data_IF_140562928740
#
_entry.id   IF_140562928740
#
_cell.length_a   1.000
_cell.length_b   1.000
_cell.length_c   1.000
_cell.angle_alpha   90.00
_cell.angle_beta   90.00
_cell.angle_gamma   90.00
#
_symmetry.space_group_name_H-M   'P 1'
#
loop_
_entity.id
_entity.type
_entity.pdbx_description
1 polymer ?
#
# COMPACT_ATOMS: atom_id res chain seq x y z
N UNK A 1 -6.19 -20.05 26.39
CA UNK A 1 -4.61 -19.22 25.77
C UNK A 1 -4.30 -20.71 24.74
N UNK A 2 -3.05 -21.52 25.80
CA UNK A 2 -2.87 -22.59 25.10
C UNK A 2 -3.57 -23.31 23.91
N UNK A 3 -4.36 -23.42 24.30
CA UNK A 3 -5.76 -24.72 23.57
C UNK A 3 -5.77 -24.07 22.28
N UNK A 4 -5.85 -22.51 22.25
CA UNK A 4 -6.70 -22.13 21.24
C UNK A 4 -5.30 -21.84 20.16
N UNK A 5 -4.12 -21.83 20.50
CA UNK A 5 -2.77 -21.24 20.05
C UNK A 5 -2.19 -22.60 18.87
N UNK A 6 -2.56 -23.50 19.88
CA UNK A 6 -2.17 -24.82 19.46
C UNK A 6 -3.32 -25.22 18.36
N UNK A 7 -4.57 -25.02 18.63
CA UNK A 7 -5.40 -25.38 17.04
C UNK A 7 -5.17 -24.18 16.12
N UNK A 8 -4.69 -22.79 16.41
CA UNK A 8 -4.25 -21.59 15.05
C UNK A 8 -2.91 -22.60 14.27
N UNK A 9 -2.39 -22.87 14.99
CA UNK A 9 -1.15 -23.51 14.72
C UNK A 9 -1.42 -24.69 13.58
N UNK A 10 -2.50 -25.46 14.08
CA UNK A 10 -2.50 -26.66 13.33
C UNK A 10 -3.47 -26.04 11.95
N UNK A 11 -4.40 -25.67 12.35
CA UNK A 11 -4.76 -24.97 11.33
C UNK A 11 -4.42 -24.19 10.38
N UNK A 12 -3.31 -23.25 10.07
CA UNK A 12 -2.41 -22.57 9.46
C UNK A 12 -1.34 -22.75 9.15
N UNK A 13 -1.04 -24.55 9.61
CA UNK A 13 0.51 -24.74 9.64
C UNK A 13 0.89 -24.72 7.48
N UNK A 14 -0.10 -24.66 6.91
CA UNK A 14 0.61 -24.63 5.28
C UNK A 14 0.77 -23.36 5.15
N UNK A 15 0.58 -21.99 5.70
CA UNK A 15 0.75 -21.56 5.68
C UNK A 15 2.54 -20.40 6.00
N UNK A 16 3.38 -21.95 6.82
CA UNK A 16 4.57 -20.84 7.33
C UNK A 16 5.33 -20.61 6.72
N UNK A 17 5.33 -21.85 5.70
CA UNK A 17 6.34 -21.85 4.62
C UNK A 17 6.91 -19.93 4.28
N UNK A 18 5.43 -19.47 3.64
CA UNK A 18 5.24 -17.68 3.30
C UNK A 18 5.52 -16.77 4.41
N UNK A 19 5.46 -17.58 6.03
CA UNK A 19 5.14 -16.76 7.14
C UNK A 19 6.82 -16.29 7.12
N UNK A 20 7.73 -17.55 6.75
CA UNK A 20 9.22 -17.51 6.94
C UNK A 20 9.60 -16.63 5.52
N UNK A 21 9.35 -16.28 4.82
CA UNK A 21 9.91 -15.39 3.62
C UNK A 21 9.69 -13.95 4.22
N UNK A 22 8.92 -13.69 4.68
CA UNK A 22 8.11 -12.78 5.53
C UNK A 22 8.88 -11.89 6.87
N UNK A 23 9.20 -13.01 7.38
CA UNK A 23 9.75 -13.06 8.58
C UNK A 23 10.93 -11.72 9.49
N UNK A 24 9.96 -11.12 9.66
CA UNK A 24 11.25 -9.57 9.80
C UNK A 24 11.12 -8.43 8.99
N UNK A 25 10.56 -8.65 7.92
CA UNK A 25 10.38 -8.07 6.87
C UNK A 25 9.31 -6.85 6.51
N UNK A 26 8.19 -7.37 7.67
CA UNK A 26 7.03 -6.60 7.21
C UNK A 26 7.27 -5.75 9.24
N UNK A 27 6.43 -4.91 8.96
CA UNK A 27 6.63 -4.00 10.45
C UNK A 27 5.14 -3.48 10.30
N UNK A 28 4.60 -3.04 11.13
CA UNK A 28 3.26 -2.07 11.46
C UNK A 28 3.50 -0.78 11.56
N UNK A 29 3.36 -0.05 10.77
CA UNK A 29 3.40 1.06 10.75
C UNK A 29 2.48 1.58 11.77
N UNK A 30 2.33 1.84 13.27
CA UNK A 30 1.56 2.98 13.80
C UNK A 30 1.42 4.19 12.67
N UNK A 31 -0.04 4.44 11.84
CA UNK A 31 -0.51 5.55 11.53
C UNK A 31 -0.62 6.52 12.77
N UNK A 32 0.06 7.01 13.29
CA UNK A 32 0.20 8.79 14.58
C UNK A 32 -0.96 9.73 13.54
N UNK A 33 -2.13 9.52 13.33
CA UNK A 33 -3.16 9.86 13.39
C UNK A 33 -3.20 10.81 14.79
N UNK A 34 -2.12 11.76 15.06
CA UNK A 34 -2.33 12.02 16.10
C UNK A 34 -2.57 12.97 15.72
N UNK A 35 -3.91 13.41 16.30
CA UNK A 35 -4.72 15.21 16.25
C UNK A 35 -5.24 15.97 14.87
N UNK A 36 -6.45 16.36 15.47
CA UNK A 36 -6.49 17.52 14.99
C UNK A 36 -5.82 18.80 15.34
N UNK A 37 -4.98 19.73 14.84
CA UNK A 37 -4.75 20.68 14.88
C UNK A 37 -3.24 20.89 14.90
N UNK A 38 -2.30 20.73 13.73
CA UNK A 38 -0.80 21.22 13.56
C UNK A 38 -0.14 21.02 14.73
N UNK A 39 1.04 20.47 14.61
CA UNK A 39 2.48 19.67 14.98
C UNK A 39 2.92 18.80 15.92
N UNK A 40 4.05 17.87 15.82
CA UNK A 40 5.22 17.91 16.53
C UNK A 40 4.87 16.41 17.36
N UNK A 41 5.79 15.25 16.76
CA UNK A 41 6.41 14.76 18.54
C UNK A 41 7.69 14.47 17.40
N UNK A 42 8.79 14.83 18.04
CA UNK A 42 10.18 14.04 18.25
C UNK A 42 10.21 13.20 19.61
N UNK A 43 10.41 12.35 18.72
CA UNK A 43 10.58 10.77 20.21
C UNK A 43 11.13 9.80 19.62
N UNK A 44 12.75 10.16 19.93
CA UNK A 44 13.90 9.25 20.07
C UNK A 44 13.27 7.89 21.31
N UNK A 45 12.89 6.86 20.45
CA UNK A 45 13.06 5.34 20.65
C UNK A 45 12.59 4.45 19.69
N UNK A 46 13.42 5.20 18.37
CA UNK A 46 13.97 3.99 17.46
C UNK A 46 14.97 3.01 18.06
N UNK A 47 14.24 1.82 18.43
CA UNK A 47 14.60 0.18 18.54
C UNK A 47 14.21 -0.28 17.50
N UNK A 48 13.90 0.45 16.68
CA UNK A 48 13.78 0.12 14.87
C UNK A 48 14.55 0.16 14.12
N UNK A 49 15.55 -0.86 14.40
CA UNK A 49 16.16 -0.66 13.47
C UNK A 49 15.58 -1.00 12.02
N UNK A 50 15.62 0.14 10.94
CA UNK A 50 15.27 -0.11 9.18
C UNK A 50 15.54 -1.24 9.27
N UNK A 51 14.64 -2.41 8.57
CA UNK A 51 15.19 -3.46 8.28
C UNK A 51 15.34 -3.18 6.89
N UNK A 52 16.18 -3.01 6.06
CA UNK A 52 16.65 -3.41 4.51
C UNK A 52 15.96 -4.55 4.40
N UNK A 53 15.25 -5.16 3.18
CA UNK A 53 15.53 -6.23 2.69
C UNK A 53 16.97 -6.15 2.21
N UNK A 54 17.29 -7.22 3.23
CA UNK A 54 18.95 -7.61 2.73
C UNK A 54 18.49 -8.85 1.60
N UNK A 55 18.66 -7.61 0.40
CA UNK A 55 18.58 -8.69 -0.83
C UNK A 55 19.87 -8.45 -1.53
N UNK A 56 20.76 -8.84 -1.07
CA UNK A 56 22.15 -8.40 -1.18
C UNK A 56 22.51 -9.26 -2.45
N UNK A 57 22.72 -8.00 -3.68
CA UNK A 57 22.12 -8.29 -4.76
C UNK A 57 23.29 -9.40 -5.69
N UNK A 58 22.61 -10.61 -5.50
CA UNK A 58 23.31 -11.97 -6.03
C UNK A 58 22.84 -12.80 -7.28
N UNK A 59 22.39 -11.46 -8.54
CA UNK A 59 21.61 -11.97 -9.41
C UNK A 59 20.61 -11.41 -10.20
N UNK A 60 20.26 -11.34 -11.04
CA UNK A 60 18.96 -10.86 -11.42
C UNK A 60 17.89 -11.97 -11.46
N UNK A 61 18.27 -13.36 -11.76
CA UNK A 61 17.30 -14.29 -11.76
C UNK A 61 16.98 -14.72 -9.97
N UNK A 62 18.43 -14.94 -9.01
CA UNK A 62 17.84 -14.88 -7.92
C UNK A 62 16.86 -13.56 -7.01
N UNK A 63 17.47 -12.80 -7.43
CA UNK A 63 16.63 -11.51 -6.94
C UNK A 63 14.86 -11.50 -7.34
N UNK A 64 14.77 -11.89 -8.39
CA UNK A 64 13.25 -11.87 -9.37
C UNK A 64 12.94 -13.52 -8.54
N UNK A 65 13.34 -13.75 -8.20
CA UNK A 65 12.78 -15.70 -7.15
C UNK A 65 12.35 -14.97 -5.91
N UNK A 66 13.63 -14.16 -5.32
CA UNK A 66 12.62 -14.14 -3.86
C UNK A 66 12.11 -12.49 -4.13
N UNK A 67 11.69 -11.55 -4.59
CA UNK A 67 10.73 -10.46 -5.27
C UNK A 67 9.50 -11.38 -5.39
N UNK A 68 9.16 -12.60 -5.98
CA UNK A 68 8.19 -12.91 -6.30
C UNK A 68 8.00 -13.81 -5.27
N UNK A 69 8.20 -14.14 -4.38
CA UNK A 69 8.07 -15.48 -3.11
C UNK A 69 7.61 -14.27 -2.34
N UNK A 70 8.19 -13.09 -1.78
CA UNK A 70 7.64 -11.53 -1.19
C UNK A 70 6.42 -11.81 -1.35
N UNK A 71 6.32 -11.22 -2.66
CA UNK A 71 5.11 -10.86 -3.24
C UNK A 71 3.73 -11.67 -3.06
N UNK A 72 4.23 -12.64 -3.73
CA UNK A 72 3.49 -13.85 -3.05
C UNK A 72 2.83 -14.13 -1.42
N UNK A 73 3.74 -14.16 -0.79
CA UNK A 73 3.70 -14.08 0.37
C UNK A 73 2.95 -13.39 1.40
N UNK A 74 3.30 -12.05 0.79
CA UNK A 74 2.11 -10.93 1.05
C UNK A 74 0.61 -11.05 0.27
N UNK A 75 0.41 -11.71 -0.55
CA UNK A 75 -0.92 -11.79 -1.65
C UNK A 75 -1.71 -12.80 -0.83
N UNK A 76 -1.26 -13.81 0.41
CA UNK A 76 -1.56 -14.90 0.62
C UNK A 76 -1.88 -14.63 2.06
N UNK A 77 -1.25 -13.82 2.86
CA UNK A 77 -1.43 -12.63 4.03
C UNK A 77 -2.61 -12.44 3.94
N UNK A 78 -2.85 -11.21 3.06
CA UNK A 78 -3.94 -10.68 2.64
C UNK A 78 -5.59 -11.39 2.33
N UNK A 79 -5.32 -12.82 1.89
CA UNK A 79 -5.90 -13.11 1.60
C UNK A 79 -6.80 -14.49 3.09
N UNK A 80 -5.52 -14.37 3.74
CA UNK A 80 -5.97 -14.74 5.26
C UNK A 80 -6.83 -13.81 6.01
N UNK A 81 -6.41 -12.89 5.81
CA UNK A 81 -6.91 -11.49 6.64
C UNK A 81 -8.71 -11.11 6.35
N UNK A 82 -8.49 -11.60 4.37
CA UNK A 82 -9.89 -11.53 4.27
C UNK A 82 -10.74 -12.78 4.60
N UNK A 83 -10.59 -14.17 5.15
CA UNK A 83 -10.89 -15.14 5.51
C UNK A 83 -11.24 -15.28 7.00
N UNK A 84 -9.73 -14.55 7.87
CA UNK A 84 -9.72 -15.28 9.10
C UNK A 84 -9.29 -14.16 9.73
N UNK A 85 -9.23 -13.14 10.40
CA UNK A 85 -9.08 -12.10 10.79
C UNK A 85 -8.23 -12.27 12.22
N UNK A 86 -8.39 -13.37 12.83
CA UNK A 86 -7.59 -14.22 14.33
C UNK A 86 -6.54 -14.48 13.67
N UNK A 87 -6.40 -15.62 12.72
CA UNK A 87 -5.49 -16.17 12.25
C UNK A 87 -4.81 -15.10 11.78
N UNK A 88 -4.89 -14.43 10.94
CA UNK A 88 -4.07 -12.90 10.35
C UNK A 88 -2.97 -12.14 11.46
N UNK A 89 -3.71 -11.57 12.37
CA UNK A 89 -3.03 -11.28 13.59
C UNK A 89 -2.03 -12.20 14.18
N UNK A 90 -2.59 -13.64 14.38
CA UNK A 90 -1.49 -15.07 14.68
C UNK A 90 -0.47 -15.07 14.37
N UNK A 91 -0.69 -15.40 12.67
CA UNK A 91 -0.10 -15.17 11.76
C UNK A 91 1.42 -14.30 11.62
N UNK A 92 0.99 -12.90 11.56
CA UNK A 92 2.05 -11.64 11.58
C UNK A 92 2.71 -11.95 13.16
N UNK A 93 2.16 -11.82 14.16
CA UNK A 93 2.70 -11.93 15.44
C UNK A 93 3.90 -12.75 15.27
N UNK A 94 3.06 -13.93 15.66
CA UNK A 94 3.92 -15.25 15.95
C UNK A 94 4.98 -15.82 15.00
N UNK A 95 4.64 -15.81 13.94
CA UNK A 95 5.28 -16.58 12.56
C UNK A 95 5.70 -15.17 11.37
N UNK A 96 5.72 -14.14 11.92
CA UNK A 96 6.13 -13.14 10.56
C UNK A 96 6.71 -11.77 11.53
N UNK A 97 6.89 -12.39 12.53
CA UNK A 97 7.69 -11.10 13.58
C UNK A 97 7.42 -10.04 13.83
N UNK A 98 5.90 -9.55 13.59
CA UNK A 98 5.31 -7.85 13.55
C UNK A 98 4.62 -7.75 15.35
N UNK A 99 5.30 -6.68 15.97
CA UNK A 99 4.78 -5.97 16.77
C UNK A 99 3.85 -5.60 16.85
N UNK A 100 2.34 -6.65 17.80
CA UNK A 100 1.10 -5.77 17.36
C UNK A 100 0.48 -4.49 18.60
N UNK A 101 1.55 -4.35 19.48
CA UNK A 101 1.36 -3.32 20.70
C UNK A 101 0.97 -4.41 21.20
N UNK A 102 0.66 -3.46 22.79
CA UNK A 102 1.15 -4.46 24.36
C UNK A 102 -0.74 -4.47 24.58
N UNK A 103 -1.24 -5.21 25.19
CA UNK A 103 -2.69 -5.56 25.53
C UNK A 103 -2.86 -4.26 26.71
N UNK A 104 -4.06 -3.46 26.54
CA UNK A 104 -4.76 -2.57 27.28
C UNK A 104 -3.94 -1.21 26.99
N UNK A 105 -2.75 -1.28 26.20
CA UNK A 105 -2.75 0.14 25.66
C UNK A 105 -3.53 0.29 24.78
N UNK A 106 -3.77 2.18 24.65
CA UNK A 106 -4.74 2.95 23.77
C UNK A 106 -4.44 2.63 22.18
N UNK A 107 -2.67 2.28 21.96
CA UNK A 107 -2.25 1.67 20.38
C UNK A 107 -2.88 0.26 20.31
N UNK A 108 -3.50 -0.43 21.40
CA UNK A 108 -3.95 -1.72 20.36
C UNK A 108 -4.26 -1.98 19.10
N UNK A 109 -3.86 -2.57 18.39
CA UNK A 109 -4.54 -2.89 17.07
C UNK A 109 -5.70 -4.76 17.18
N UNK A 110 -4.68 -4.92 18.52
CA UNK A 110 -5.63 -6.60 18.13
C UNK A 110 -7.17 -6.39 19.00
N UNK A 111 -7.69 -5.52 19.31
CA UNK A 111 -9.12 -5.24 19.50
C UNK A 111 -9.96 -5.06 17.71
N UNK A 112 -9.30 -4.35 16.85
CA UNK A 112 -9.92 -4.00 15.66
C UNK A 112 -9.76 -4.70 14.76
N UNK A 113 -10.29 -5.15 13.58
CA UNK A 113 -9.68 -5.77 12.43
C UNK A 113 -8.42 -4.71 11.61
N UNK A 114 -7.73 -5.75 11.20
CA UNK A 114 -6.05 -5.43 10.74
C UNK A 114 -6.92 -4.92 9.14
N UNK A 115 -6.36 -3.67 8.39
CA UNK A 115 -6.66 -4.22 7.15
C UNK A 115 -5.67 -4.63 6.35
N UNK A 116 -5.66 -5.71 5.76
CA UNK A 116 -4.10 -5.85 4.98
C UNK A 116 -4.19 -4.87 3.46
N UNK A 117 -3.19 -3.65 4.11
CA UNK A 117 -3.03 -2.59 3.36
C UNK A 117 -1.35 -2.26 3.72
N UNK A 118 -0.87 -2.45 2.45
CA UNK A 118 0.58 -2.54 2.47
C UNK A 118 1.57 -1.28 1.93
N UNK A 119 1.94 -0.29 2.63
CA UNK A 119 3.01 0.43 2.35
C UNK A 119 4.69 0.03 1.70
N UNK A 120 4.75 0.52 0.68
CA UNK A 120 6.26 0.04 -0.08
C UNK A 120 6.84 1.22 -0.17
N UNK A 121 8.20 1.23 1.43
CA UNK A 121 9.42 1.97 1.06
C UNK A 121 10.22 1.61 -0.35
N UNK A 122 10.38 1.97 -1.66
CA UNK A 122 11.48 1.52 -2.18
C UNK A 122 12.60 2.33 -1.69
N UNK A 123 13.79 1.24 -1.92
CA UNK A 123 15.16 2.30 -2.00
C UNK A 123 15.56 2.29 -3.06
N UNK A 124 16.04 3.61 -2.82
CA UNK A 124 16.11 4.80 -3.83
C UNK A 124 17.59 5.25 -4.15
N UNK A 125 18.25 4.43 -3.15
CA UNK A 125 19.78 4.62 -3.12
C UNK A 125 20.69 3.72 -3.65
N UNK A 126 20.22 2.67 -3.18
CA UNK A 126 21.43 1.63 -3.28
C UNK A 126 20.63 0.18 -4.17
N UNK A 127 20.18 0.77 -5.48
CA UNK A 127 19.74 -0.10 -6.67
C UNK A 127 20.96 -0.08 -7.66
N UNK A 128 21.75 -1.36 -7.18
CA UNK A 128 23.05 -1.40 -7.99
C UNK A 128 22.40 -1.69 -9.46
N UNK A 129 21.20 -1.89 -10.03
CA UNK A 129 20.74 -2.65 -11.09
C UNK A 129 20.39 -1.45 -12.01
N UNK A 130 20.28 -0.01 -11.21
CA UNK A 130 19.74 1.37 -12.12
C UNK A 130 21.10 2.79 -11.92
N UNK A 131 22.02 2.29 -11.33
CA UNK A 131 23.09 3.00 -10.39
C UNK A 131 24.32 3.98 -11.80
N UNK A 132 23.72 3.46 -12.83
CA UNK A 132 24.03 3.65 -14.63
C UNK A 132 23.04 4.07 -15.29
N UNK A 133 21.79 3.99 -15.21
CA UNK A 133 20.82 4.52 -15.95
C UNK A 133 19.87 4.99 -15.44
N UNK A 134 19.31 6.22 -15.16
CA UNK A 134 18.07 6.93 -14.67
C UNK A 134 16.74 6.42 -15.74
N UNK A 135 16.68 5.67 -16.34
CA UNK A 135 15.50 4.84 -16.66
C UNK A 135 15.06 3.77 -16.24
N UNK A 136 15.72 3.25 -15.35
CA UNK A 136 15.58 1.87 -14.59
C UNK A 136 14.64 2.01 -13.25
N UNK A 137 15.07 3.07 -12.52
CA UNK A 137 14.38 2.77 -11.20
C UNK A 137 12.57 3.33 -11.23
N UNK A 138 12.31 2.48 -10.48
CA UNK A 138 10.60 2.40 -10.60
C UNK A 138 10.43 0.63 -11.36
N UNK A 139 11.61 0.09 -11.72
CA UNK A 139 10.99 -1.08 -12.17
C UNK A 139 10.41 -2.13 -10.94
N UNK A 140 10.78 -1.86 -9.67
CA UNK A 140 10.03 -2.57 -8.46
C UNK A 140 9.04 -2.11 -8.46
N UNK A 141 8.77 -1.12 -8.48
CA UNK A 141 6.99 -0.77 -7.90
C UNK A 141 5.91 -1.63 -9.68
N UNK A 142 6.66 -1.25 -10.82
CA UNK A 142 5.96 -2.25 -11.53
C UNK A 142 6.10 -3.88 -11.64
N UNK A 143 7.12 -4.66 -11.31
CA UNK A 143 7.25 -5.61 -11.02
C UNK A 143 6.31 -6.30 -9.17
N UNK A 144 6.08 -5.54 -8.84
CA UNK A 144 5.02 -5.31 -7.31
C UNK A 144 3.66 -5.16 -8.23
N UNK A 145 2.88 -4.36 -8.72
CA UNK A 145 1.93 -3.90 -9.01
C UNK A 145 1.27 -4.59 -10.47
N UNK A 146 1.66 -4.40 -11.21
CA UNK A 146 2.01 -4.90 -12.82
C UNK A 146 0.93 -6.62 -12.45
N UNK A 147 1.17 -7.11 -13.81
CA UNK A 147 0.16 -8.00 -14.16
C UNK A 147 0.71 -9.59 -14.04
N UNK A 148 2.08 -9.44 -13.73
CA UNK A 148 3.06 -10.76 -13.79
C UNK A 148 2.51 -11.61 -12.84
N UNK A 149 1.80 -11.21 -11.93
CA UNK A 149 1.56 -11.48 -10.67
C UNK A 149 -0.25 -12.83 -10.74
N UNK A 150 -0.59 -11.94 -11.73
CA UNK A 150 -1.98 -12.63 -11.92
C UNK A 150 -2.10 -13.33 -13.49
N UNK A 151 -0.99 -13.31 -13.99
CA UNK A 151 -0.75 -14.43 -15.49
C UNK A 151 -0.18 -15.25 -14.75
N UNK A 152 0.97 -14.90 -14.07
CA UNK A 152 2.19 -16.44 -13.93
C UNK A 152 2.52 -16.16 -12.61
N UNK A 153 0.95 -16.74 -11.64
CA UNK A 153 1.31 -17.12 -10.49
C UNK A 153 2.26 -18.67 -10.02
N UNK A 154 3.10 -18.67 -9.12
CA UNK A 154 3.24 -20.27 -8.90
C UNK A 154 2.34 -20.60 -8.42
N UNK A 155 3.24 -22.26 -8.48
CA UNK A 155 1.99 -23.22 -8.12
C UNK A 155 1.41 -23.42 -6.85
N UNK A 156 2.76 -23.25 -6.07
CA UNK A 156 2.94 -23.42 -4.32
C UNK A 156 2.01 -21.93 -3.49
N UNK A 157 1.65 -21.23 -4.75
CA UNK A 157 1.10 -20.22 -4.09
C UNK A 157 -0.92 -20.58 -4.34
N UNK A 158 -0.71 -20.62 -5.38
CA UNK A 158 -2.19 -21.51 -6.03
C UNK A 158 -2.75 -22.35 -5.15
N UNK A 159 -1.60 -23.50 -4.77
CA UNK A 159 -2.32 -24.36 -3.63
C UNK A 159 -2.49 -23.38 -2.49
N UNK A 160 -1.61 -22.57 -1.77
CA UNK A 160 -1.61 -22.30 -0.56
C UNK A 160 -3.33 -21.25 -0.60
N UNK A 161 -3.69 -20.57 -1.80
CA UNK A 161 -4.25 -19.63 -1.93
C UNK A 161 -5.97 -20.68 -1.72
N UNK A 162 -5.75 -22.19 -2.80
CA UNK A 162 -6.83 -22.95 -2.77
C UNK A 162 -7.22 -23.26 -1.18
N UNK A 163 -6.04 -23.20 -0.47
CA UNK A 163 -6.50 -23.97 1.20
C UNK A 163 -7.23 -22.82 1.68
N UNK A 164 -7.26 -21.83 1.90
CA UNK A 164 -6.98 -20.14 2.26
C UNK A 164 -8.67 -20.46 1.80
N UNK A 165 -9.21 -20.10 0.15
CA UNK A 165 -10.61 -20.28 0.34
C UNK A 165 -11.43 -21.46 0.70
N UNK A 166 -10.88 -22.63 1.11
CA UNK A 166 -11.89 -23.75 1.83
C UNK A 166 -12.18 -23.30 3.07
N UNK A 167 -11.56 -22.03 3.69
CA UNK A 167 -11.93 -21.38 5.27
C UNK A 167 -12.99 -20.34 5.06
N UNK A 168 -13.42 -19.80 3.64
CA UNK A 168 -14.31 -18.40 3.13
C UNK A 168 -15.61 -19.55 3.32
N UNK A 169 -16.26 -19.21 4.25
CA UNK A 169 -17.68 -19.44 4.56
C UNK A 169 -18.31 -18.41 3.44
N UNK A 170 -17.87 -17.49 2.53
CA UNK A 170 -18.77 -17.19 1.44
C UNK A 170 -18.66 -17.80 0.36
N UNK A 171 -18.06 -18.14 0.22
CA UNK A 171 -17.44 -19.32 -1.17
C UNK A 171 -17.85 -20.12 -1.78
N UNK A 172 -19.64 -20.45 -1.43
CA UNK A 172 -20.38 -21.64 -1.51
C UNK A 172 -20.36 -21.60 -3.16
N UNK A 173 -21.19 -23.16 -3.59
CA UNK A 173 -20.63 -23.74 -5.08
C UNK A 173 -21.95 -22.72 -6.01
N UNK A 174 -22.77 -21.57 -5.82
CA UNK A 174 -23.33 -20.57 -6.58
C UNK A 174 -22.53 -19.47 -6.46
N UNK A 175 -21.99 -18.81 -5.66
CA UNK A 175 -21.44 -17.69 -5.67
C UNK A 175 -20.19 -17.40 -6.56
N UNK A 176 -19.94 -16.05 -7.01
CA UNK A 176 -19.35 -16.30 -7.93
C UNK A 176 -17.55 -15.71 -7.21
N UNK A 177 -16.47 -16.80 -7.28
CA UNK A 177 -15.25 -16.57 -6.82
C UNK A 177 -15.10 -14.84 -6.17
N UNK A 178 -13.94 -14.62 -5.26
CA UNK A 178 -13.45 -13.44 -4.68
C UNK A 178 -12.12 -12.95 -5.65
N UNK A 179 -12.19 -11.68 -6.07
CA UNK A 179 -10.90 -11.15 -6.51
C UNK A 179 -10.81 -9.98 -5.20
N UNK A 180 -9.72 -10.79 -4.19
CA UNK A 180 -9.39 -9.78 -3.54
C UNK A 180 -8.41 -8.39 -3.47
N UNK A 181 -8.80 -7.60 -3.93
CA UNK A 181 -7.90 -6.57 -3.73
C UNK A 181 -7.46 -6.01 -3.16
N UNK A 182 -5.81 -6.11 -2.91
CA UNK A 182 -5.01 -5.04 -1.80
C UNK A 182 -4.53 -4.54 -2.28
N UNK A 183 -4.68 -3.04 -1.02
CA UNK A 183 -4.31 -1.44 -1.26
C UNK A 183 -2.55 -1.88 -1.26
N UNK A 184 -2.09 -1.39 -2.18
CA UNK A 184 -0.68 -0.40 -2.30
C UNK A 184 -0.48 0.61 -2.61
N UNK A 185 0.20 1.31 -1.36
CA UNK A 185 0.78 2.61 -1.34
C UNK A 185 2.07 2.64 -1.68
N UNK A 186 2.79 3.16 -2.28
CA UNK A 186 4.35 4.12 -2.50
C UNK A 186 4.57 5.07 -1.42
N UNK A 187 5.72 4.94 -0.59
CA UNK A 187 6.46 5.60 0.41
C UNK A 187 7.48 6.41 -0.40
N UNK A 188 7.60 7.71 -0.82
CA UNK A 188 8.25 8.45 -1.37
C UNK A 188 9.08 9.26 -0.23
N UNK A 189 10.25 9.72 -0.32
CA UNK A 189 11.15 9.62 1.06
C UNK A 189 12.25 10.69 -0.17
N UNK A 190 12.50 10.33 -0.75
CA UNK A 190 14.12 10.63 -1.59
C UNK A 190 13.76 12.19 -2.46
N UNK A 191 14.76 12.25 -3.17
CA UNK A 191 15.02 13.11 -4.55
C UNK A 191 14.00 13.35 -5.23
N UNK A 192 14.10 14.65 -5.83
CA UNK A 192 12.95 15.23 -6.95
C UNK A 192 13.13 14.19 -7.97
N UNK A 193 14.12 13.98 -8.40
CA UNK A 193 14.66 12.55 -9.78
C UNK A 193 13.38 11.62 -9.53
N UNK A 194 13.13 11.14 -8.88
CA UNK A 194 12.24 9.79 -8.47
C UNK A 194 11.22 10.30 -8.75
N UNK A 195 10.33 11.31 -8.42
CA UNK A 195 9.27 11.21 -9.02
C UNK A 195 8.51 11.22 -9.69
N UNK A 196 9.44 11.43 -11.31
CA UNK A 196 9.63 11.27 -13.11
C UNK A 196 9.11 9.44 -12.98
N UNK A 197 10.15 8.78 -11.99
CA UNK A 197 10.44 7.29 -11.93
C UNK A 197 8.82 6.52 -11.54
N UNK A 198 8.56 6.85 -10.72
CA UNK A 198 7.36 6.73 -9.83
C UNK A 198 6.25 6.96 -11.10
N UNK A 199 5.67 8.49 -11.91
CA UNK A 199 4.81 8.71 -12.11
C UNK A 199 4.96 7.74 -13.54
N UNK A 200 5.86 7.45 -14.46
CA UNK A 200 6.60 6.28 -14.94
C UNK A 200 6.01 5.03 -14.82
N UNK A 201 6.26 4.53 -13.91
CA UNK A 201 5.61 3.39 -13.62
C UNK A 201 4.01 3.14 -13.14
N UNK A 202 3.43 4.07 -12.66
CA UNK A 202 2.14 4.02 -12.27
C UNK A 202 1.21 4.01 -13.84
N UNK A 203 2.36 4.77 -14.88
CA UNK A 203 1.32 4.88 -16.05
C UNK A 203 1.54 3.06 -16.80
N UNK A 204 2.78 2.40 -17.06
CA UNK A 204 2.91 1.40 -16.92
C UNK A 204 2.12 0.51 -16.70
N UNK A 205 1.40 0.42 -15.31
CA UNK A 205 1.08 -0.48 -14.52
C UNK A 205 -0.11 -0.27 -15.29
N UNK A 206 -0.75 1.23 -15.10
CA UNK A 206 -2.17 1.11 -15.82
C UNK A 206 -2.07 1.00 -16.99
N UNK A 207 -1.17 0.79 -17.81
CA UNK A 207 -1.36 0.18 -19.35
C UNK A 207 -1.25 -1.14 -19.34
N UNK A 208 -0.49 -1.97 -18.81
CA UNK A 208 -0.28 -3.30 -18.67
C UNK A 208 -2.03 -3.90 -18.25
N UNK A 209 -2.66 -3.50 -16.57
CA UNK A 209 -3.97 -3.59 -16.43
C UNK A 209 -5.03 -3.15 -17.70
N UNK A 210 -4.88 -2.14 -18.32
CA UNK A 210 -5.69 -2.35 -19.49
C UNK A 210 -5.61 -3.35 -21.00
N UNK A 211 -4.47 -4.07 -20.91
CA UNK A 211 -4.14 -5.18 -22.00
C UNK A 211 -4.96 -6.40 -21.31
N UNK A 212 -5.11 -6.40 -19.89
CA UNK A 212 -5.26 -7.72 -19.48
C UNK A 212 -7.19 -7.96 -19.82
N UNK A 213 -7.60 -8.72 -20.30
CA UNK A 213 -9.20 -9.17 -20.85
C UNK A 213 -9.21 -9.53 -18.88
N UNK A 214 -10.28 -8.90 -18.47
CA UNK A 214 -11.21 -8.97 -17.53
C UNK A 214 -12.17 -10.48 -17.29
N UNK A 215 -11.38 -11.19 -16.08
CA UNK A 215 -11.91 -13.00 -16.26
C UNK A 215 -12.40 -12.80 -14.76
N UNK A 216 -13.46 -13.39 -15.20
CA UNK A 216 -14.20 -13.61 -13.71
C UNK A 216 -13.11 -14.58 -12.98
N UNK A 217 -13.43 -14.66 -11.75
CA UNK A 217 -12.88 -15.72 -10.42
C UNK A 217 -14.14 -16.75 -10.46
N UNK A 218 -13.32 -18.28 -10.86
CA UNK A 218 -14.41 -19.50 -10.85
C UNK A 218 -15.12 -19.56 -9.24
N UNK A 219 -16.14 -19.93 -9.25
CA UNK A 219 -16.80 -19.90 -8.26
C UNK A 219 -15.94 -21.20 -7.18
N UNK A 220 -16.16 -20.47 -5.91
CA UNK A 220 -15.10 -21.11 -5.19
C UNK A 220 -14.14 -20.92 -4.93
N UNK A 221 -13.24 -19.92 -5.75
CA UNK A 221 -11.92 -19.70 -5.46
C UNK A 221 -11.51 -18.12 -5.17
N UNK A 222 -10.47 -17.75 -4.78
CA UNK A 222 -9.91 -16.62 -4.57
C UNK A 222 -9.06 -16.28 -5.77
N UNK A 223 -9.15 -15.02 -6.13
CA UNK A 223 -7.86 -14.52 -6.70
C UNK A 223 -7.13 -12.85 -6.32
N UNK A 224 -6.12 -13.14 -5.72
CA UNK A 224 -5.39 -11.49 -5.22
C UNK A 224 -4.85 -10.82 -6.55
N UNK A 225 -5.29 -9.48 -5.94
CA UNK A 225 -5.08 -8.25 -7.03
C UNK A 225 -4.49 -7.06 -6.39
N UNK A 226 -3.46 -6.93 -6.60
CA UNK A 226 -2.17 -5.49 -5.93
C UNK A 226 -2.70 -4.12 -7.03
N UNK A 227 -3.21 -3.16 -5.59
CA UNK A 227 -3.93 -1.99 -6.42
C UNK A 227 -3.27 -0.91 -6.14
N UNK A 228 -2.45 -0.10 -6.94
CA UNK A 228 -1.73 0.95 -6.54
C UNK A 228 -2.41 1.77 -6.74
N UNK A 229 -2.16 2.64 -5.12
CA UNK A 229 -3.35 3.67 -4.50
C UNK A 229 -2.49 5.07 -4.69
N UNK A 230 -3.23 6.42 -4.45
CA UNK A 230 -1.91 7.20 -5.00
C UNK A 230 -0.79 7.60 -3.84
N UNK A 231 0.08 8.23 -4.52
CA UNK A 231 0.99 8.31 -3.72
C UNK A 231 1.47 8.70 -2.18
N UNK A 232 2.03 8.30 -0.91
CA UNK A 232 2.60 9.45 0.03
C UNK A 232 3.67 9.40 0.03
N UNK A 233 4.20 11.02 0.46
CA UNK A 233 4.98 11.29 0.05
C UNK A 233 5.17 11.88 1.75
N UNK A 234 6.62 11.65 2.33
CA UNK A 234 7.43 12.01 3.00
C UNK A 234 8.67 13.07 3.03
N UNK A 235 8.26 14.19 2.99
CA UNK A 235 8.87 15.32 2.97
C UNK A 235 9.67 16.33 4.04
N UNK A 236 9.78 15.17 4.97
CA UNK A 236 10.60 16.40 6.17
C UNK A 236 12.27 16.79 6.25
N UNK A 237 12.89 15.42 5.51
CA UNK A 237 14.23 15.65 5.35
C UNK A 237 14.63 16.15 3.73
N UNK A 238 13.47 17.16 3.34
CA UNK A 238 14.00 17.14 1.76
C UNK A 238 14.95 18.82 2.03
N UNK A 239 16.08 18.51 1.58
CA UNK A 239 17.10 19.22 1.34
C UNK A 239 16.81 20.36 0.52
N UNK A 240 16.60 20.32 -0.62
CA UNK A 240 16.23 21.15 -1.58
C UNK A 240 14.81 21.38 -2.16
N UNK A 241 14.57 22.41 -1.32
CA UNK A 241 12.80 22.75 -1.71
C UNK A 241 12.37 23.02 -2.52
N UNK A 242 13.20 24.36 -3.34
CA UNK A 242 12.77 24.89 -4.46
C UNK A 242 12.84 23.81 -5.57
N UNK A 243 13.91 23.09 -6.21
CA UNK A 243 13.97 22.03 -7.00
C UNK A 243 12.26 20.94 -6.93
N UNK A 244 12.51 20.73 -5.84
CA UNK A 244 11.53 20.15 -5.27
C UNK A 244 9.78 20.21 -5.72
N UNK A 245 9.89 21.52 -4.82
CA UNK A 245 8.25 22.34 -5.69
C UNK A 245 8.07 22.43 -6.78
N UNK A 246 9.11 22.70 -7.88
CA UNK A 246 9.16 23.03 -9.17
C UNK A 246 8.76 21.57 -9.74
N UNK A 247 9.67 20.35 -9.06
CA UNK A 247 9.46 19.36 -10.10
C UNK A 247 7.69 18.48 -9.68
N UNK A 248 7.29 18.47 -8.35
CA UNK A 248 6.29 18.35 -7.71
C UNK A 248 5.10 18.83 -8.34
N UNK A 249 5.08 20.31 -8.57
CA UNK A 249 3.98 20.70 -9.42
C UNK A 249 3.81 20.22 -11.27
N UNK A 250 5.30 20.24 -11.69
CA UNK A 250 5.45 19.28 -12.98
C UNK A 250 4.85 18.15 -12.83
N UNK A 251 5.29 17.30 -12.08
CA UNK A 251 4.33 15.60 -11.91
C UNK A 251 2.83 15.54 -11.56
N UNK A 252 2.25 16.96 -10.81
CA UNK A 252 1.28 16.90 -10.78
C UNK A 252 0.03 17.76 -11.62
N UNK A 253 1.03 18.37 -12.67
CA UNK A 253 0.14 18.80 -14.04
C UNK A 253 0.21 17.39 -15.15
N UNK A 254 0.69 16.29 -14.75
CA UNK A 254 1.11 14.91 -15.31
C UNK A 254 0.29 13.93 -14.52
N UNK A 255 -0.76 14.24 -13.72
CA UNK A 255 -1.60 13.24 -13.45
C UNK A 255 -1.02 12.66 -12.16
N UNK A 256 0.15 12.43 -12.00
CA UNK A 256 0.53 12.08 -10.15
C UNK A 256 0.19 12.46 -8.97
N UNK A 257 -0.54 11.63 -8.11
CA UNK A 257 -1.35 12.06 -7.10
C UNK A 257 -1.21 11.63 -5.88
N UNK A 258 -1.42 12.11 -4.91
CA UNK A 258 -0.90 11.96 -3.82
C UNK A 258 -2.00 11.99 -2.30
N UNK A 259 -2.33 10.85 -2.06
CA UNK A 259 -3.17 10.46 -1.12
C UNK A 259 -2.78 11.29 0.31
N UNK A 260 -1.55 11.33 0.71
CA UNK A 260 -0.94 11.78 1.70
C UNK A 260 0.70 12.13 1.82
N UNK A 261 0.63 13.57 2.36
CA UNK A 261 1.95 14.12 2.50
C UNK A 261 2.64 15.05 3.75
N UNK A 262 3.24 14.39 4.39
CA UNK A 262 3.96 14.71 5.51
C UNK A 262 5.23 15.86 5.32
N UNK A 263 5.11 16.53 5.98
CA UNK A 263 5.90 18.41 5.87
C UNK A 263 5.81 18.54 7.04
N UNK A 264 7.05 19.42 7.56
CA UNK A 264 7.48 20.36 8.32
C UNK A 264 7.53 21.19 8.17
N UNK A 265 6.39 22.42 8.71
CA UNK A 265 6.36 23.64 8.26
C UNK A 265 7.69 24.78 8.69
N UNK A 266 8.30 24.62 10.47
CA UNK A 266 8.85 24.89 10.43
C UNK A 266 10.19 24.73 10.33
N UNK A 267 10.68 24.93 8.72
CA UNK A 267 11.87 25.32 7.92
C UNK A 267 12.86 25.90 8.37
N UNK A 268 14.51 25.27 8.84
CA UNK A 268 15.50 25.99 8.91
C UNK A 268 15.72 26.99 8.19
N UNK A 269 16.37 28.38 8.16
CA UNK A 269 16.93 29.12 7.77
C UNK A 269 18.41 28.63 6.58
N UNK A 270 18.82 27.88 7.10
CA UNK A 270 19.65 27.09 6.33
C UNK A 270 19.22 26.31 5.07
N UNK A 271 18.31 25.64 4.61
CA UNK A 271 17.63 25.63 3.46
C UNK A 271 17.23 26.33 2.56
N UNK A 272 17.13 27.31 3.17
CA UNK A 272 16.05 28.59 2.32
C UNK A 272 16.90 30.18 2.84
N UNK A 273 17.90 30.34 1.78
CA UNK A 273 18.85 31.95 1.92
C UNK A 273 17.60 33.06 2.21
N UNK A 274 16.74 33.16 2.77
CA UNK A 274 15.72 34.56 3.47
C UNK A 274 14.20 33.46 4.20
N UNK A 275 13.67 33.51 5.24
CA UNK A 275 12.41 33.58 5.26
C UNK A 275 10.99 33.99 4.36
N UNK A 276 11.49 34.96 3.63
CA UNK A 276 10.81 35.15 2.49
C UNK A 276 10.53 34.25 1.61
N UNK A 277 11.90 33.35 1.17
CA UNK A 277 11.80 32.71 0.03
C UNK A 277 11.04 31.31 0.54
N UNK A 278 11.38 30.71 2.07
CA UNK A 278 10.62 29.88 2.57
C UNK A 278 9.36 29.97 2.47
N UNK A 279 8.74 31.10 2.86
CA UNK A 279 7.36 31.53 2.46
C UNK A 279 6.54 31.20 1.06
N UNK A 280 7.64 31.19 0.02
CA UNK A 280 7.44 32.09 -1.09
C UNK A 280 7.01 30.08 -1.65
N UNK A 281 8.53 29.75 -1.27
CA UNK A 281 8.43 27.80 -1.77
C UNK A 281 7.19 27.05 -1.01
N UNK A 282 6.54 27.52 0.35
CA UNK A 282 5.61 26.16 0.99
C UNK A 282 4.40 27.34 0.20
N UNK A 283 4.07 28.56 0.10
CA UNK A 283 2.87 28.89 -0.68
C UNK A 283 2.72 28.29 -1.92
N UNK A 284 3.67 27.97 -2.90
CA UNK A 284 4.27 27.18 -3.89
C UNK A 284 3.00 25.74 -3.79
N UNK A 285 4.20 24.97 -3.03
CA UNK A 285 3.79 23.84 -2.69
C UNK A 285 1.90 23.67 -2.06
N UNK A 286 1.89 24.45 -1.52
CA UNK A 286 0.57 24.48 -1.07
C UNK A 286 -0.74 24.59 -2.20
N UNK A 287 -0.07 25.57 -3.29
CA UNK A 287 -1.17 25.72 -4.44
C UNK A 287 -0.68 24.54 -5.40
N UNK A 288 0.29 23.93 -5.72
CA UNK A 288 0.44 22.59 -6.18
C UNK A 288 -0.44 22.14 -5.81
N UNK A 289 -0.29 21.33 -4.56
CA UNK A 289 -1.36 20.26 -3.37
C UNK A 289 -2.74 20.64 -3.37
N UNK A 290 -3.19 22.06 -3.48
CA UNK A 290 -4.75 22.17 -2.82
C UNK A 290 -5.22 22.85 -4.00
N UNK A 291 -4.52 23.25 -5.54
CA UNK A 291 -4.96 24.11 -6.46
C UNK A 291 -6.07 23.03 -7.57
N UNK A 292 -7.36 23.10 -7.15
CA UNK A 292 -8.07 23.50 -7.81
C UNK A 292 -8.65 22.83 -9.33
N UNK A 293 -7.37 22.86 -9.60
CA UNK A 293 -7.27 22.81 -11.33
C UNK A 293 -7.05 21.03 -11.78
N UNK A 294 -7.46 20.35 -10.61
CA UNK A 294 -7.43 19.40 -11.46
C UNK A 294 -8.88 18.59 -11.69
N UNK A 295 -8.22 17.31 -12.70
CA UNK A 295 -9.19 16.34 -13.38
C UNK A 295 -9.82 15.66 -12.85
N UNK A 296 -10.56 14.93 -12.79
CA UNK A 296 -11.56 13.94 -12.11
C UNK A 296 -10.47 12.89 -12.01
N UNK A 297 -9.85 12.27 -10.96
CA UNK A 297 -9.61 10.97 -10.46
C UNK A 297 -9.71 9.55 -10.96
N UNK A 298 -11.06 9.95 -12.00
CA UNK A 298 -11.64 8.49 -12.79
C UNK A 298 -11.07 8.39 -13.71
N UNK A 299 -9.59 9.21 -13.96
CA UNK A 299 -8.94 9.50 -15.03
C UNK A 299 -7.68 8.61 -15.01
N UNK A 300 -7.19 8.52 -14.01
CA UNK A 300 -5.76 8.08 -13.67
C UNK A 300 -5.72 6.81 -13.07
N UNK A 301 -7.05 6.44 -11.81
CA UNK A 301 -7.35 5.42 -10.67
C UNK A 301 -8.56 4.88 -10.70
N UNK A 302 -8.94 4.50 -12.06
CA UNK A 302 -10.67 4.29 -12.45
C UNK A 302 -11.21 3.83 -10.98
N UNK A 303 -12.22 4.86 -10.47
CA UNK A 303 -12.95 3.65 -9.11
C UNK A 303 -14.19 2.66 -10.05
N UNK A 304 -13.61 2.37 -11.06
CA UNK A 304 -14.69 1.26 -11.74
C UNK A 304 -14.67 -0.52 -10.66
N UNK A 305 -13.89 -0.25 -9.64
CA UNK A 305 -14.03 -1.32 -8.77
C UNK A 305 -14.70 -1.14 -7.59
N UNK A 306 -16.08 -0.39 -7.21
CA UNK A 306 -17.18 -1.02 -6.10
C UNK A 306 -16.94 -0.03 -4.73
N UNK A 307 -17.54 0.93 -4.78
CA UNK A 307 -19.07 0.77 -4.00
C UNK A 307 -19.82 -0.41 -3.81
N UNK A 308 -20.31 -0.86 -2.58
CA UNK A 308 -21.41 -1.56 -2.98
C UNK A 308 -22.80 -0.67 -2.81
N UNK A 309 -23.27 -0.87 -4.04
CA UNK A 309 -24.92 -0.35 -3.87
C UNK A 309 -25.51 -0.93 -2.45
N UNK A 310 -26.13 0.28 -1.75
CA UNK A 310 -27.01 0.13 -0.50
C UNK A 310 -28.31 0.37 -1.49
N UNK A 311 -29.24 -0.93 -1.41
CA UNK A 311 -30.23 -0.75 -1.96
C UNK A 311 -31.35 0.23 -1.51
N UNK A 312 -32.17 0.95 -2.01
CA UNK A 312 -33.51 0.82 -2.13
C UNK A 312 -34.39 0.88 -0.56
N UNK A 313 -34.83 1.73 0.04
CA UNK A 313 -35.66 2.00 0.41
C UNK A 313 -37.03 2.68 -0.04
N UNK A 314 -38.03 1.63 -0.51
CA UNK A 314 -38.98 2.27 -0.75
C UNK A 314 -39.95 2.34 0.91
N UNK A 315 -40.40 3.64 1.16
CA UNK A 315 -41.50 3.53 1.75
C UNK A 315 -42.60 4.86 1.20
N UNK A 316 -43.51 4.84 0.83
CA UNK A 316 -44.31 5.86 0.60
C UNK A 316 -45.03 6.99 1.88
N UNK A 317 -45.10 8.23 1.26
CA UNK A 317 -46.39 8.83 2.25
C UNK A 317 -46.38 10.19 1.15
N UNK A 318 -47.29 9.95 0.46
CA UNK A 318 -48.49 11.16 -0.49
C UNK A 318 -49.01 11.84 0.66
N UNK A 319 -48.85 13.09 0.60
CA UNK A 319 -49.63 14.01 0.94
C UNK A 319 -49.57 15.61 -0.05
N UNK A 320 -50.01 16.57 -0.59
CA UNK A 320 -49.99 17.43 -1.72
C UNK A 320 -49.91 18.91 -1.26
N UNK A 321 -49.77 19.57 -1.89
CA UNK A 321 -49.24 20.85 -1.74
C UNK A 321 -50.61 21.51 -1.62
N UNK A 322 -51.16 22.19 -0.54
CA UNK A 322 -51.88 23.59 -0.30
C UNK A 322 -51.51 24.71 -0.71
N UNK A 323 -51.37 25.78 -1.76
CA UNK A 323 -51.25 27.06 -1.86
C UNK A 323 -52.26 28.11 -1.32
N UNK A 324 -51.42 28.73 -0.10
CA UNK A 324 -52.15 30.14 -0.73
C UNK A 324 -51.12 31.10 0.32
#
# INVERSE_FOLDING_TARGET
>A
MATALFEMEQRWSFILPWCKVLHKKIKLKPLERDWDVWAKVPAGDSDGEEFELDMEWSGEDYFQDKFCQVREALALLAAVAHVDQLAWKYLLKEHCGVRLGKEGSAKLHVERDLPAEYYLVLDHEQDERTAYEEDHLGLNLVQFCGTDHHEMPVDGYLETLAQIAAFDTKLKSYNPGVEIRIPVQCVYDGGPHYLKNILRAEKTIHDMWKSVEPREVRSEQLRCMFVLKPLVADLEDVMTWPAMVTKMGKMMTRNLCFSEVSLCAERHLRDFGSELESRKVFGQLMAHLFGSTRRSREVTYPDRFGQPDNEQFSDAADVPARAV
#
